data_IF_411771273015
#
_entry.id   IF_411771273015
#
_cell.length_a   1.000
_cell.length_b   1.000
_cell.length_c   1.000
_cell.angle_alpha   90.00
_cell.angle_beta   90.00
_cell.angle_gamma   90.00
#
_symmetry.space_group_name_H-M   'P 1'
#
loop_
_entity.id
_entity.type
_entity.pdbx_description
1 polymer ?
#
# COMPACT_ATOMS: atom_id res chain seq x y z
N UNK A 1 -30.30 21.26 -8.38
CA UNK A 1 -29.89 20.94 -9.88
C UNK A 1 -28.27 21.92 -9.98
N UNK A 2 -26.81 21.66 -9.35
CA UNK A 2 -26.25 20.60 -9.72
C UNK A 2 -26.22 19.63 -8.10
N UNK A 3 -25.59 18.31 -8.55
CA UNK A 3 -26.20 17.64 -7.21
C UNK A 3 -24.92 17.33 -6.45
N UNK A 4 -24.91 17.86 -5.01
CA UNK A 4 -23.94 16.92 -4.51
C UNK A 4 -24.19 15.31 -4.25
N UNK A 5 -23.44 15.05 -5.70
CA UNK A 5 -23.04 14.00 -5.08
C UNK A 5 -22.07 13.92 -4.33
N UNK A 6 -22.63 13.63 -2.84
CA UNK A 6 -21.47 12.88 -2.01
C UNK A 6 -20.86 11.86 -2.63
N UNK A 7 -19.55 12.35 -2.43
CA UNK A 7 -18.69 11.50 -2.83
C UNK A 7 -18.19 10.35 -1.67
N UNK A 8 -19.21 10.22 -0.57
CA UNK A 8 -19.26 8.69 -0.43
C UNK A 8 -18.60 7.51 -1.07
N UNK A 9 -17.28 7.86 -1.17
CA UNK A 9 -16.58 6.61 -2.08
C UNK A 9 -16.44 6.04 -0.56
N UNK A 10 -17.18 4.64 -0.35
CA UNK A 10 -17.18 4.16 0.46
C UNK A 10 -15.77 4.02 1.12
N UNK A 11 -15.39 4.18 2.19
CA UNK A 11 -13.92 3.87 2.30
C UNK A 11 -13.23 2.44 2.47
N UNK A 12 -14.53 1.37 2.86
CA UNK A 12 -13.71 0.36 2.73
C UNK A 12 -13.89 0.10 1.11
N UNK A 13 -14.72 0.31 0.01
CA UNK A 13 -14.74 0.35 -1.51
C UNK A 13 -13.34 0.47 -1.61
N UNK A 14 -12.78 1.92 -1.43
CA UNK A 14 -11.72 2.72 -2.25
C UNK A 14 -10.57 1.61 -1.84
N UNK A 15 -10.29 0.62 0.06
CA UNK A 15 -9.36 0.18 0.41
C UNK A 15 -9.56 -1.80 0.04
N UNK A 16 -10.66 -1.68 -0.54
CA UNK A 16 -10.55 -2.79 -1.07
C UNK A 16 -10.03 -2.70 -3.03
N UNK A 17 -10.20 -1.68 -3.63
CA UNK A 17 -9.59 -1.80 -5.05
C UNK A 17 -8.37 -1.29 -4.78
N UNK A 18 -7.31 -0.80 -4.03
CA UNK A 18 -6.02 -0.60 -3.37
C UNK A 18 -5.40 -1.73 -3.51
N UNK A 19 -5.99 -2.31 -1.97
CA UNK A 19 -5.63 -3.77 -2.19
C UNK A 19 -6.01 -4.98 -3.12
N UNK A 20 -6.63 -5.05 -4.12
CA UNK A 20 -6.94 -5.39 -5.49
C UNK A 20 -6.00 -4.83 -6.51
N UNK A 21 -5.54 -4.16 -6.58
CA UNK A 21 -4.74 -3.66 -7.49
C UNK A 21 -3.14 -3.93 -6.83
N UNK A 22 -2.91 -3.35 -6.31
CA UNK A 22 -1.48 -4.40 -5.45
C UNK A 22 -1.35 -5.89 -5.69
N UNK A 23 -2.57 -6.72 -5.53
CA UNK A 23 -2.60 -7.89 -5.56
C UNK A 23 -2.44 -8.34 -6.80
N UNK A 24 -2.67 -7.38 -7.69
CA UNK A 24 -3.08 -8.07 -9.00
C UNK A 24 -1.71 -7.59 -9.55
N UNK A 25 -0.84 -6.56 -9.71
CA UNK A 25 0.22 -6.33 -9.96
C UNK A 25 1.55 -7.19 -9.09
N UNK A 26 1.67 -7.50 -7.64
CA UNK A 26 2.54 -8.83 -7.67
C UNK A 26 1.99 -10.08 -8.19
N UNK A 27 0.65 -10.57 -8.20
CA UNK A 27 0.78 -11.74 -9.29
C UNK A 27 1.39 -11.71 -10.63
N UNK A 28 1.78 -10.46 -11.21
CA UNK A 28 2.57 -10.52 -12.38
C UNK A 28 3.73 -11.02 -12.04
N UNK A 29 4.49 -11.25 -11.16
CA UNK A 29 5.45 -11.30 -10.42
C UNK A 29 6.97 -10.38 -11.01
N UNK A 30 6.67 -9.57 -11.65
CA UNK A 30 7.26 -8.49 -12.19
C UNK A 30 7.87 -7.24 -10.64
N UNK A 31 9.43 -7.07 -10.64
CA UNK A 31 10.16 -6.68 -9.53
C UNK A 31 9.24 -5.37 -9.51
N UNK A 32 9.00 -4.92 -8.07
CA UNK A 32 8.44 -3.66 -7.57
C UNK A 32 9.42 -2.12 -7.96
N UNK A 33 9.95 -2.62 -8.88
CA UNK A 33 10.98 -0.75 -9.63
C UNK A 33 10.49 -0.98 -10.95
N UNK A 34 9.58 -1.43 -11.12
CA UNK A 34 8.77 -1.39 -12.64
C UNK A 34 7.55 -0.97 -12.18
N UNK A 35 6.88 -1.15 -10.94
CA UNK A 35 5.58 -0.86 -10.73
C UNK A 35 5.09 0.50 -11.48
N UNK A 36 3.94 0.59 -11.23
CA UNK A 36 3.67 2.41 -11.77
C UNK A 36 3.54 2.90 -10.66
N UNK A 37 3.83 4.06 -10.21
CA UNK A 37 3.49 4.99 -9.11
C UNK A 37 2.34 4.91 -8.71
N UNK A 38 1.32 4.77 -8.82
CA UNK A 38 -0.09 4.29 -8.40
C UNK A 38 0.18 3.35 -7.99
N UNK A 39 0.73 2.13 -7.85
CA UNK A 39 0.86 0.76 -7.02
C UNK A 39 1.92 0.96 -6.03
N UNK A 40 2.81 2.09 -6.23
CA UNK A 40 3.83 1.81 -5.13
C UNK A 40 3.38 3.09 -4.08
N UNK A 41 2.42 3.81 -4.61
CA UNK A 41 1.80 4.57 -3.49
C UNK A 41 0.32 3.79 -3.00
N UNK A 42 0.04 2.91 -3.58
CA UNK A 42 -0.89 1.99 -2.72
C UNK A 42 -0.10 1.10 -2.39
N UNK A 43 0.59 0.67 -2.19
CA UNK A 43 1.71 -0.22 -1.61
C UNK A 43 2.43 0.92 -0.04
N UNK A 44 2.68 1.72 -0.36
CA UNK A 44 2.73 3.08 0.93
C UNK A 44 1.57 3.04 2.02
N UNK A 45 0.60 2.92 1.78
CA UNK A 45 -0.45 3.55 2.15
C UNK A 45 -1.00 2.69 2.81
N UNK A 46 -1.03 1.11 1.95
CA UNK A 46 -1.42 0.13 3.08
C UNK A 46 -0.25 -0.59 4.04
N UNK A 47 0.93 -0.07 3.94
CA UNK A 47 2.37 -0.59 4.93
C UNK A 47 1.77 0.84 6.56
N UNK A 48 1.42 2.15 5.92
CA UNK A 48 0.87 3.57 6.99
C UNK A 48 0.18 2.43 7.83
N UNK A 49 -0.84 2.27 7.29
CA UNK A 49 -2.44 1.58 7.93
C UNK A 49 -1.93 0.75 8.89
N UNK A 50 -1.35 -0.70 8.01
CA UNK A 50 -0.65 -1.44 8.97
C UNK A 50 0.00 -0.83 10.38
N UNK A 51 0.72 -0.29 9.97
CA UNK A 51 1.78 0.61 10.77
C UNK A 51 0.72 1.06 12.08
N UNK A 52 -0.18 1.65 11.54
CA UNK A 52 -0.73 2.92 12.25
C UNK A 52 -1.73 1.94 13.13
N UNK A 53 -2.48 0.71 13.21
CA UNK A 53 -3.13 0.31 13.13
C UNK A 53 -2.50 -0.97 14.65
N UNK A 54 -1.88 -1.57 13.92
CA UNK A 54 -0.41 -2.27 15.30
C UNK A 54 -0.25 -1.09 16.22
N UNK A 55 0.15 0.08 15.81
CA UNK A 55 0.43 1.12 16.98
C UNK A 55 -0.64 1.39 18.05
N UNK A 56 -2.11 1.66 17.68
CA UNK A 56 -3.07 1.72 17.95
C UNK A 56 -3.44 0.01 19.18
N UNK A 57 -2.73 -0.88 18.90
CA UNK A 57 -2.74 -2.00 19.91
C UNK A 57 -3.85 -3.11 19.06
N UNK A 58 -4.33 -2.68 17.70
CA UNK A 58 -5.31 -3.49 17.31
C UNK A 58 -4.81 -4.55 16.82
N UNK A 59 -5.09 -5.80 17.59
CA UNK A 59 -4.94 -7.31 17.21
C UNK A 59 -6.03 -7.98 15.83
N UNK A 60 -5.29 -8.71 15.43
CA UNK A 60 -5.48 -9.56 14.09
C UNK A 60 -5.70 -9.12 13.12
N UNK A 61 -4.94 -7.29 12.71
CA UNK A 61 -4.51 -6.60 11.42
C UNK A 61 -3.50 -7.25 10.87
N UNK A 62 -4.10 -8.27 9.40
CA UNK A 62 -2.51 -8.74 8.88
C UNK A 62 -3.00 -9.01 7.51
N UNK A 63 -1.80 -8.47 6.89
CA UNK A 63 -1.65 -8.04 5.14
C UNK A 63 -1.44 -9.32 5.14
N UNK A 64 -2.16 -9.74 3.98
CA UNK A 64 -1.26 -11.36 3.35
C UNK A 64 0.19 -11.04 3.26
N UNK A 65 0.55 -12.58 3.33
CA UNK A 65 1.91 -12.89 3.44
C UNK A 65 2.83 -11.89 2.56
N UNK A 66 2.38 -12.23 1.07
CA UNK A 66 3.48 -11.78 0.06
C UNK A 66 3.33 -10.15 0.38
N UNK A 67 1.52 -9.60 0.43
CA UNK A 67 1.74 -8.23 0.40
C UNK A 67 2.47 -7.50 1.77
N UNK A 68 2.59 -8.22 2.15
CA UNK A 68 3.51 -7.96 3.92
C UNK A 68 4.85 -7.81 3.42
N UNK A 69 5.07 -8.58 2.86
CA UNK A 69 6.31 -8.78 2.22
C UNK A 69 6.82 -7.65 1.55
N UNK A 70 6.32 -7.45 0.64
CA UNK A 70 6.28 -6.43 -0.46
C UNK A 70 6.33 -5.08 0.33
N UNK A 71 5.29 -4.74 0.84
CA UNK A 71 5.31 -3.85 1.38
C UNK A 71 6.67 -2.94 2.77
N UNK A 72 6.85 -4.60 3.35
CA UNK A 72 8.16 -4.70 4.26
C UNK A 72 9.09 -4.04 3.67
N UNK A 73 9.26 -4.58 1.92
CA UNK A 73 10.64 -4.83 1.50
C UNK A 73 10.60 -2.88 1.06
N UNK A 74 9.59 -2.23 0.19
CA UNK A 74 9.35 -1.46 -0.13
C UNK A 74 9.86 -0.31 1.44
N UNK A 75 9.12 -0.57 1.88
CA UNK A 75 9.20 0.54 3.30
C UNK A 75 11.15 0.95 3.29
N UNK A 76 11.59 0.04 3.51
CA UNK A 76 12.96 -0.79 4.08
C UNK A 76 13.61 0.10 2.94
N UNK A 77 13.48 -0.40 1.45
CA UNK A 77 14.33 -0.05 0.32
C UNK A 77 13.92 1.95 0.50
N UNK A 78 13.00 2.61 1.04
CA UNK A 78 12.73 3.72 1.10
C UNK A 78 13.64 4.72 2.19
N UNK A 79 13.93 3.92 3.68
CA UNK A 79 14.60 4.18 4.36
C UNK A 79 15.93 3.74 4.14
N UNK A 80 16.45 3.10 3.17
CA UNK A 80 18.10 2.98 2.53
C UNK A 80 18.16 3.80 1.60
N UNK A 81 17.01 4.05 0.59
CA UNK A 81 17.34 5.35 -0.25
C UNK A 81 17.85 5.92 -0.29
N UNK A 82 17.77 7.07 1.19
CA UNK A 82 18.44 8.26 1.43
C UNK A 82 19.84 8.01 1.70
N UNK A 83 20.05 6.72 2.05
CA UNK A 83 22.07 6.51 1.89
C UNK A 83 22.32 5.67 0.85
N UNK A 84 21.78 5.30 -0.30
CA UNK A 84 22.19 4.89 -1.64
C UNK A 84 22.57 6.05 -2.75
N UNK A 85 21.94 7.70 -2.83
CA UNK A 85 21.95 9.07 -3.37
C UNK A 85 23.23 9.59 -2.87
N UNK A 86 24.11 8.85 -1.38
CA UNK A 86 25.23 9.56 -0.87
C UNK A 86 26.22 8.89 -1.36
N UNK A 87 26.68 7.71 -2.00
CA UNK A 87 27.83 7.19 -2.18
C UNK A 87 28.35 7.67 -3.74
#
# INVERSE_FOLDING_TARGET
MISLIEQHVDPDRAQKLVVQRVREYIQTGRPLDHAPESVLKDVDQLWERLQSALARGAEGVRLSRELHAVARARAFARAIAPTLDRV
#
